data_IF_720575764174
#
_entry.id   IF_720575764174
#
_cell.length_a   1.000
_cell.length_b   1.000
_cell.length_c   1.000
_cell.angle_alpha   90.00
_cell.angle_beta   90.00
_cell.angle_gamma   90.00
#
_symmetry.space_group_name_H-M   'P 1'
#
loop_
_entity.id
_entity.type
_entity.pdbx_description
1 polymer ?
#
# COMPACT_ATOMS: atom_id res chain seq x y z
N UNK A 1 18.41 -34.90 -7.91
CA UNK A 1 17.83 -35.24 -6.45
C UNK A 1 17.62 -34.53 -5.22
N UNK A 2 18.25 -33.54 -4.56
CA UNK A 2 17.78 -32.37 -4.05
C UNK A 2 16.33 -31.96 -4.41
N UNK A 3 15.93 -31.50 -5.24
CA UNK A 3 14.77 -30.82 -5.69
C UNK A 3 13.12 -31.97 -5.07
N UNK A 4 13.77 -33.28 -5.47
CA UNK A 4 12.95 -34.30 -5.17
C UNK A 4 12.24 -34.81 -4.13
N UNK A 5 13.30 -34.04 -3.02
CA UNK A 5 12.74 -34.39 -1.66
C UNK A 5 12.82 -33.25 -0.54
N UNK A 6 12.86 -31.76 -1.33
CA UNK A 6 12.37 -30.86 -0.58
C UNK A 6 11.74 -29.48 -1.39
N UNK A 7 9.96 -29.20 -1.01
CA UNK A 7 9.70 -28.06 -1.42
C UNK A 7 10.07 -26.84 -1.18
N UNK A 8 10.92 -26.51 -2.61
CA UNK A 8 11.05 -25.28 -2.67
C UNK A 8 9.94 -23.86 -2.97
N UNK A 9 10.13 -23.09 -2.12
CA UNK A 9 9.53 -22.21 -1.84
C UNK A 9 9.95 -20.90 -2.53
N UNK A 10 10.28 -20.25 -3.81
CA UNK A 10 10.20 -18.96 -4.29
C UNK A 10 9.41 -17.83 -4.04
N UNK A 11 10.24 -17.05 -3.34
CA UNK A 11 9.96 -15.46 -3.01
C UNK A 11 10.18 -14.93 -4.05
N UNK A 12 9.86 -14.70 -5.28
CA UNK A 12 10.26 -13.97 -6.40
C UNK A 12 9.14 -12.60 -6.75
N UNK A 13 9.82 -11.42 -6.64
CA UNK A 13 9.62 -10.29 -6.81
C UNK A 13 8.35 -10.62 -7.72
N UNK A 14 7.19 -10.32 -7.94
CA UNK A 14 6.10 -9.93 -8.84
C UNK A 14 6.19 -8.02 -9.23
N UNK A 15 5.86 -8.33 -10.56
CA UNK A 15 5.66 -7.08 -10.56
C UNK A 15 4.68 -6.02 -9.94
N UNK A 16 3.46 -6.15 -9.61
CA UNK A 16 2.28 -5.56 -8.80
C UNK A 16 3.07 -5.70 -7.21
N UNK A 17 3.95 -6.88 -6.92
CA UNK A 17 4.37 -7.01 -5.29
C UNK A 17 5.05 -5.65 -5.22
N UNK A 18 5.93 -5.27 -6.22
CA UNK A 18 7.16 -4.29 -6.17
C UNK A 18 6.40 -2.52 -6.64
N UNK A 19 5.34 -2.55 -7.31
CA UNK A 19 4.59 -1.51 -7.63
C UNK A 19 4.20 -0.89 -6.12
N UNK A 20 3.40 -2.00 -5.52
CA UNK A 20 2.80 -1.92 -4.38
C UNK A 20 3.92 -1.24 -3.12
N UNK A 21 5.26 -1.57 -3.40
CA UNK A 21 5.86 -1.62 -2.44
C UNK A 21 6.70 0.14 -2.56
N UNK A 22 7.23 0.03 -3.81
CA UNK A 22 7.25 1.68 -4.18
C UNK A 22 6.41 2.47 -4.26
N UNK A 23 4.90 2.29 -4.60
CA UNK A 23 3.81 3.19 -3.83
C UNK A 23 3.81 3.40 -2.22
N UNK A 24 4.06 2.51 -1.35
CA UNK A 24 4.20 2.74 -0.42
C UNK A 24 5.31 3.23 0.66
N UNK A 25 6.93 3.25 -0.45
CA UNK A 25 7.74 4.05 -0.02
C UNK A 25 7.41 6.11 -0.24
N UNK A 26 7.20 5.93 -1.58
CA UNK A 26 6.67 7.02 -1.57
C UNK A 26 5.86 8.52 -1.41
N UNK A 27 4.70 7.40 -0.76
CA UNK A 27 3.89 8.00 0.08
C UNK A 27 3.92 8.35 1.29
N UNK A 28 5.02 6.89 1.85
CA UNK A 28 5.45 7.32 3.40
C UNK A 28 6.70 8.55 3.37
N UNK A 29 7.42 8.74 2.43
CA UNK A 29 8.21 9.79 1.75
C UNK A 29 7.77 11.49 1.93
N UNK A 30 6.48 11.50 0.79
CA UNK A 30 6.36 12.86 0.21
C UNK A 30 4.66 12.70 2.04
N UNK A 31 4.45 12.30 2.32
CA UNK A 31 3.17 12.42 3.30
C UNK A 31 2.95 11.52 4.36
N UNK A 32 4.21 11.61 5.10
CA UNK A 32 4.35 10.98 6.30
C UNK A 32 3.28 11.10 7.56
N UNK A 33 2.41 12.33 7.79
CA UNK A 33 1.18 12.49 8.11
C UNK A 33 -0.06 10.98 7.80
N UNK A 34 -0.39 11.02 6.69
CA UNK A 34 -0.84 10.23 6.02
C UNK A 34 -0.69 9.05 6.70
N UNK A 35 0.57 8.32 6.06
CA UNK A 35 0.89 6.97 6.82
C UNK A 35 1.25 6.56 8.53
N UNK A 36 1.40 7.50 9.27
CA UNK A 36 1.39 7.33 10.53
C UNK A 36 -0.42 7.51 10.83
N UNK A 37 -1.31 8.08 10.38
CA UNK A 37 -2.54 8.22 10.45
C UNK A 37 -2.81 6.73 9.72
N UNK A 38 -2.80 6.19 9.13
CA UNK A 38 -2.71 4.86 8.19
C UNK A 38 -2.92 3.83 9.68
N UNK A 39 -1.50 3.67 9.64
CA UNK A 39 -0.88 3.08 10.82
C UNK A 39 -1.49 2.62 12.00
N UNK A 40 -2.10 4.14 12.60
CA UNK A 40 -2.82 4.41 13.39
C UNK A 40 -4.07 3.52 13.58
N UNK A 41 -4.75 3.79 12.43
CA UNK A 41 -6.02 3.11 12.35
C UNK A 41 -6.16 1.46 11.53
N UNK A 42 -5.24 1.41 11.64
CA UNK A 42 -4.92 -0.22 11.40
C UNK A 42 -4.88 -0.78 12.74
N UNK A 43 -3.82 -0.27 13.45
CA UNK A 43 -3.43 -0.38 15.07
C UNK A 43 -5.13 -0.47 16.13
N UNK A 44 -5.79 0.72 15.93
CA UNK A 44 -7.04 0.47 16.56
C UNK A 44 -8.15 -0.38 16.11
N UNK A 45 -8.22 -0.90 14.54
CA UNK A 45 -9.26 -1.65 13.98
C UNK A 45 -8.89 -2.96 13.83
N UNK A 46 -7.52 -3.62 14.87
CA UNK A 46 -7.27 -4.65 15.06
C UNK A 46 -7.39 -4.97 16.43
N UNK A 47 -7.57 -3.95 17.44
CA UNK A 47 -7.52 -3.53 18.61
C UNK A 47 -9.39 -3.89 19.00
N UNK A 48 -10.13 -3.18 18.14
CA UNK A 48 -11.73 -3.12 17.98
C UNK A 48 -12.39 -4.93 17.57
N UNK A 49 -11.30 -5.45 16.38
CA UNK A 49 -12.02 -6.65 16.67
C UNK A 49 -11.35 -7.49 17.38
N UNK A 50 -10.33 -7.33 18.31
CA UNK A 50 -10.36 -8.07 19.18
C UNK A 50 -11.14 -7.68 20.23
N UNK A 51 -11.68 -6.63 20.63
CA UNK A 51 -12.18 -6.61 21.72
C UNK A 51 -13.49 -6.92 21.72
N UNK A 52 -14.45 -6.92 20.49
CA UNK A 52 -15.56 -7.58 19.39
C UNK A 52 -15.38 -8.84 20.40
N UNK A 53 -14.41 -9.71 19.66
CA UNK A 53 -14.47 -10.77 20.01
C UNK A 53 -14.45 -11.07 21.20
N UNK A 54 -14.17 -10.46 21.77
CA UNK A 54 -13.49 -10.60 23.63
C UNK A 54 -15.14 -10.54 24.23
N UNK A 55 -15.85 -9.69 23.62
CA UNK A 55 -17.03 -8.70 24.14
C UNK A 55 -18.19 -10.61 23.65
N UNK A 56 -17.97 -10.86 22.62
CA UNK A 56 -18.81 -12.08 22.32
C UNK A 56 -18.51 -13.56 22.80
N UNK A 57 -17.03 -13.45 23.26
CA UNK A 57 -16.75 -14.96 23.77
C UNK A 57 -17.08 -14.87 25.51
N UNK A 58 -17.59 -13.67 25.96
CA UNK A 58 -17.89 -13.54 27.41
C UNK A 58 -19.15 -13.32 27.60
N UNK A 59 -19.93 -13.04 26.89
CA UNK A 59 -21.72 -13.18 26.37
C UNK A 59 -22.13 -14.79 26.10
N UNK A 60 -21.26 -15.84 24.97
CA UNK A 60 -21.31 -17.07 25.69
C UNK A 60 -21.07 -17.58 26.59
N UNK A 61 -20.05 -17.14 26.97
CA UNK A 61 -19.72 -17.67 28.60
C UNK A 61 -20.85 -17.73 29.69
N UNK A 62 -21.46 -16.46 29.61
CA UNK A 62 -22.41 -16.00 30.88
C UNK A 62 -24.00 -16.66 29.89
N UNK A 63 -24.42 -16.96 28.86
CA UNK A 63 -25.25 -17.79 28.34
C UNK A 63 -25.01 -19.30 28.80
N UNK A 64 -23.69 -19.84 28.94
CA UNK A 64 -23.66 -21.12 28.77
C UNK A 64 -24.07 -21.51 30.93
N UNK A 65 -23.22 -20.39 31.19
CA UNK A 65 -22.90 -20.51 32.80
C UNK A 65 -24.35 -20.50 33.64
N UNK A 66 -25.49 -19.94 32.78
CA UNK A 66 -26.87 -19.28 33.30
C UNK A 66 -27.46 -20.52 33.00
N UNK A 67 -27.37 -21.18 33.47
CA UNK A 67 -28.13 -22.67 33.01
C UNK A 67 -29.69 -22.72 33.35
N UNK A 68 -29.81 -21.78 34.56
CA UNK A 68 -31.11 -21.67 35.01
C UNK A 68 -31.68 -20.52 35.60
N UNK A 69 -32.02 -19.57 34.76
CA UNK A 69 -33.20 -18.33 34.87
C UNK A 69 -32.00 -16.74 34.82
N UNK A 70 -31.61 -16.73 33.70
CA UNK A 70 -30.95 -15.43 33.29
C UNK A 70 -31.54 -14.43 33.39
N UNK A 71 -32.56 -13.96 33.75
CA UNK A 71 -33.83 -13.25 34.33
C UNK A 71 -33.34 -12.55 35.48
N UNK A 72 -33.16 -13.43 36.33
CA UNK A 72 -32.71 -13.56 38.12
C UNK A 72 -31.06 -12.94 38.17
N UNK A 73 -30.77 -13.11 37.05
CA UNK A 73 -29.44 -12.69 37.34
C UNK A 73 -28.93 -11.20 36.73
N UNK A 74 -28.97 -9.93 37.86
CA UNK A 74 -28.65 -8.99 37.26
C UNK A 74 -27.24 -8.17 37.34
N UNK A 75 -26.25 -9.43 37.31
CA UNK A 75 -25.44 -9.03 36.54
C UNK A 75 -25.00 -9.40 35.38
N UNK A 76 -25.35 -10.82 34.41
CA UNK A 76 -25.67 -10.91 33.61
C UNK A 76 -26.62 -9.82 32.58
N UNK A 77 -27.31 -9.33 32.84
CA UNK A 77 -28.25 -7.92 31.98
C UNK A 77 -27.23 -7.24 32.30
N UNK A 78 -26.70 -6.90 33.41
CA UNK A 78 -25.45 -5.24 32.98
C UNK A 78 -24.79 -5.71 32.22
N UNK A 79 -24.04 -6.70 31.98
CA UNK A 79 -23.32 -7.08 31.19
C UNK A 79 -22.91 -7.15 29.88
N UNK A 80 -24.89 -7.87 29.45
CA UNK A 80 -25.18 -7.96 28.42
C UNK A 80 -25.28 -6.17 28.02
N UNK A 81 -26.08 -5.44 28.55
CA UNK A 81 -26.12 -4.05 28.28
C UNK A 81 -25.15 -3.02 28.05
N UNK A 82 -23.67 -3.54 28.45
CA UNK A 82 -22.57 -3.00 28.70
C UNK A 82 -22.11 -3.37 27.66
N UNK A 83 -22.10 -4.57 26.93
CA UNK A 83 -21.49 -5.54 26.13
C UNK A 83 -22.25 -4.95 24.29
N UNK A 84 -23.36 -4.53 24.91
CA UNK A 84 -24.58 -4.06 23.47
C UNK A 84 -24.35 -2.61 23.30
N UNK A 85 -24.40 -1.76 23.98
CA UNK A 85 -23.45 -0.36 23.91
C UNK A 85 -22.14 -0.24 23.66
N UNK A 86 -21.22 -1.19 23.99
CA UNK A 86 -20.05 -1.01 23.58
C UNK A 86 -19.48 -1.47 22.28
N UNK A 87 -20.70 -2.65 22.07
CA UNK A 87 -20.63 -3.12 19.92
C UNK A 87 -21.59 -2.19 19.49
N UNK A 88 -22.15 -0.91 19.95
CA UNK A 88 -22.59 -0.10 18.82
C UNK A 88 -21.89 1.07 18.38
N UNK A 89 -20.79 2.04 19.85
CA UNK A 89 -19.84 2.22 19.65
C UNK A 89 -18.98 1.69 18.79
N UNK A 90 -18.09 0.39 18.88
CA UNK A 90 -17.05 0.07 17.71
C UNK A 90 -17.62 -0.16 16.83
N UNK A 91 -18.99 -0.42 16.27
CA UNK A 91 -19.72 -0.14 14.98
C UNK A 91 -19.75 1.35 14.35
N UNK A 92 -19.75 1.79 15.03
CA UNK A 92 -19.62 3.52 14.34
C UNK A 92 -18.26 4.03 14.54
N UNK A 93 -17.28 3.74 15.29
CA UNK A 93 -16.06 3.54 14.89
C UNK A 93 -15.48 3.05 13.51
N UNK A 94 -16.05 1.93 13.82
CA UNK A 94 -14.85 1.03 12.26
C UNK A 94 -15.86 1.68 11.04
N UNK A 95 -16.86 2.09 11.32
CA UNK A 95 -17.69 2.71 10.38
C UNK A 95 -16.77 4.36 9.63
N UNK A 96 -16.67 5.17 10.48
CA UNK A 96 -16.03 6.08 10.51
C UNK A 96 -14.31 5.90 9.94
N UNK A 97 -13.63 4.65 10.26
CA UNK A 97 -12.87 4.37 10.14
C UNK A 97 -12.28 3.60 8.67
N UNK A 98 -13.29 3.05 8.36
CA UNK A 98 -13.82 2.43 6.87
C UNK A 98 -13.59 4.00 5.74
N UNK A 99 -14.63 4.64 5.86
CA UNK A 99 -14.57 6.00 5.32
C UNK A 99 -13.14 6.54 4.87
N UNK A 100 -12.14 6.82 6.49
CA UNK A 100 -10.95 7.47 6.43
C UNK A 100 -9.97 6.88 6.08
N UNK A 101 -10.25 5.33 5.90
CA UNK A 101 -8.96 4.62 5.14
C UNK A 101 -9.57 5.04 3.72
N UNK A 102 -10.46 4.34 2.86
CA UNK A 102 -11.10 5.06 2.04
C UNK A 102 -10.32 5.97 0.96
N UNK A 103 -10.77 7.63 1.20
CA UNK A 103 -10.14 8.49 1.82
C UNK A 103 -8.59 8.47 1.57
N UNK A 104 -7.87 7.78 2.51
CA UNK A 104 -6.08 8.01 2.48
C UNK A 104 -6.03 7.18 0.86
N UNK A 105 -6.59 5.63 1.04
CA UNK A 105 -6.22 5.14 -0.14
C UNK A 105 -6.23 6.11 -1.56
N UNK A 106 -7.56 6.36 -1.66
CA UNK A 106 -8.00 7.50 -2.60
C UNK A 106 -6.89 8.48 -3.26
N UNK A 107 -5.83 8.96 -2.18
CA UNK A 107 -4.60 9.82 -2.26
C UNK A 107 -4.09 9.01 -2.78
N UNK A 108 -3.82 7.97 -2.40
CA UNK A 108 -2.62 6.74 -2.62
C UNK A 108 -2.38 6.77 -3.73
N UNK A 109 -3.67 6.55 -4.46
CA UNK A 109 -3.60 6.22 -6.05
C UNK A 109 -3.06 6.96 -6.58
N UNK A 110 -2.79 8.69 -6.24
CA UNK A 110 -2.50 9.40 -6.84
C UNK A 110 -1.34 9.38 -7.13
N UNK A 111 -0.58 8.67 -6.42
CA UNK A 111 0.97 7.85 -6.71
C UNK A 111 1.50 6.96 -7.23
N UNK A 112 0.42 6.39 -7.64
CA UNK A 112 0.38 4.93 -8.68
C UNK A 112 1.07 4.76 -9.64
N UNK A 113 1.53 5.98 -10.59
CA UNK A 113 1.81 5.96 -11.97
C UNK A 113 3.16 6.10 -11.50
N UNK A 114 3.84 6.74 -10.55
CA UNK A 114 5.01 6.64 -10.49
C UNK A 114 5.85 5.42 -9.97
N UNK A 115 4.82 4.96 -9.15
CA UNK A 115 5.44 3.82 -8.63
C UNK A 115 4.89 2.53 -9.51
N UNK A 116 4.57 2.66 -10.68
CA UNK A 116 4.19 1.70 -11.73
C UNK A 116 5.12 2.00 -12.32
N UNK A 117 5.71 3.36 -12.72
CA UNK A 117 6.81 3.66 -13.61
C UNK A 117 8.66 2.74 -13.51
N UNK A 118 8.41 3.23 -12.47
CA UNK A 118 9.31 2.67 -11.42
C UNK A 118 9.85 0.90 -11.32
N UNK A 119 8.52 0.75 -11.09
CA UNK A 119 8.94 -1.12 -11.47
C UNK A 119 8.65 -1.35 -12.45
N UNK A 120 8.51 -0.70 -13.20
CA UNK A 120 8.67 -1.12 -14.85
C UNK A 120 10.29 -1.15 -15.17
N UNK A 121 10.74 -0.03 -14.63
CA UNK A 121 12.57 0.32 -14.74
C UNK A 121 13.24 -0.55 -14.42
N UNK A 122 12.21 -0.80 -12.87
CA UNK A 122 13.26 -1.70 -11.75
C UNK A 122 13.69 -3.16 -12.74
N UNK A 123 12.68 -3.71 -13.37
CA UNK A 123 12.60 -4.78 -14.03
C UNK A 123 13.71 -5.57 -15.31
N UNK A 124 13.46 -3.44 -16.02
CA UNK A 124 14.32 -3.33 -17.20
C UNK A 124 15.49 -3.22 -16.66
N UNK A 125 16.20 -3.26 -15.20
CA UNK A 125 17.30 -3.39 -15.10
C UNK A 125 17.66 -4.99 -15.04
N UNK A 126 16.31 -5.48 -13.92
CA UNK A 126 16.86 -6.86 -13.96
C UNK A 126 17.37 -8.17 -14.73
N UNK A 127 16.97 -7.26 -16.29
CA UNK A 127 16.86 -7.62 -17.67
C UNK A 127 18.42 -7.79 -18.05
N UNK A 128 18.92 -6.46 -17.54
CA UNK A 128 20.74 -6.04 -18.45
C UNK A 128 21.61 -7.58 -17.96
N UNK A 129 21.45 -8.31 -16.80
CA UNK A 129 22.53 -9.21 -17.24
C UNK A 129 22.20 -10.45 -18.07
N UNK A 130 21.40 -10.34 -19.41
CA UNK A 130 21.05 -11.11 -20.35
C UNK A 130 22.42 -10.79 -21.41
N UNK A 131 22.56 -9.13 -21.21
CA UNK A 131 23.95 -8.92 -22.23
C UNK A 131 25.04 -8.76 -21.81
N UNK A 132 25.30 -8.17 -20.40
CA UNK A 132 26.17 -8.99 -19.56
C UNK A 132 25.96 -9.13 -17.95
N UNK A 133 26.45 -10.39 -17.68
CA UNK A 133 26.61 -10.61 -16.41
C UNK A 133 27.11 -9.47 -15.23
N UNK A 134 27.84 -9.06 -15.76
CA UNK A 134 27.80 -7.94 -14.72
C UNK A 134 27.19 -6.71 -14.03
N UNK A 135 26.17 -6.69 -15.02
CA UNK A 135 25.04 -5.87 -14.82
C UNK A 135 23.94 -6.29 -13.62
N UNK A 136 24.30 -6.99 -12.75
CA UNK A 136 23.53 -7.57 -11.90
C UNK A 136 23.08 -6.33 -10.61
N UNK A 137 22.26 -5.96 -10.57
CA UNK A 137 21.92 -4.88 -8.87
C UNK A 137 20.61 -5.50 -8.35
N UNK A 138 21.12 -5.19 -6.74
CA UNK A 138 19.78 -5.42 -6.14
C UNK A 138 18.96 -4.46 -5.99
N UNK A 139 17.78 -5.13 -5.45
CA UNK A 139 16.55 -4.50 -5.59
C UNK A 139 16.86 -3.32 -4.29
N UNK A 140 17.90 -3.62 -2.96
CA UNK A 140 18.13 -2.00 -2.29
C UNK A 140 18.66 -1.05 -2.64
N UNK A 141 19.86 -1.61 -3.85
CA UNK A 141 20.30 -0.54 -4.57
C UNK A 141 19.60 0.34 -5.04
N UNK A 142 18.53 -0.36 -6.16
CA UNK A 142 17.28 0.38 -6.74
C UNK A 142 16.77 0.99 -5.33
N UNK A 143 16.01 0.78 -5.12
CA UNK A 143 15.02 1.41 -4.00
C UNK A 143 16.00 2.94 -3.03
N UNK A 144 17.23 2.52 -2.73
CA UNK A 144 18.20 3.60 -2.25
C UNK A 144 18.27 5.00 -3.74
N UNK A 145 18.26 4.47 -4.41
CA UNK A 145 18.30 5.48 -5.45
C UNK A 145 16.89 5.58 -6.27
N UNK A 146 16.28 5.28 -5.70
CA UNK A 146 14.32 5.69 -5.49
C UNK A 146 14.04 6.89 -4.48
N UNK A 147 14.79 6.60 -2.91
CA UNK A 147 14.69 7.63 -1.87
C UNK A 147 15.37 8.49 -2.06
N UNK A 148 16.83 8.41 -2.94
CA UNK A 148 17.21 9.69 -3.21
C UNK A 148 16.70 10.60 -4.02
N UNK A 149 15.83 10.09 -5.39
CA UNK A 149 15.67 11.16 -6.18
C UNK A 149 14.43 11.35 -5.52
N UNK A 150 13.72 10.66 -4.44
CA UNK A 150 12.53 11.64 -4.07
C UNK A 150 12.51 13.03 -3.22
N UNK A 151 13.56 12.54 -2.33
CA UNK A 151 14.22 13.60 -1.62
C UNK A 151 14.89 14.56 -2.28
N UNK A 152 16.01 14.38 -3.30
CA UNK A 152 15.69 15.56 -4.49
C UNK A 152 14.77 16.58 -5.07
N UNK A 153 13.67 15.65 -5.50
CA UNK A 153 12.45 16.57 -6.23
C UNK A 153 12.33 17.23 -4.71
N UNK A 154 11.89 16.76 -3.65
CA UNK A 154 11.24 17.76 -2.96
C UNK A 154 12.09 18.91 -1.90
N UNK A 155 13.45 18.68 -2.33
CA UNK A 155 14.70 19.84 -2.17
C UNK A 155 14.47 20.86 -3.48
N UNK A 156 13.92 20.89 -4.64
CA UNK A 156 13.68 21.35 -5.87
C UNK A 156 15.01 21.59 -6.56
N UNK A 157 16.26 20.50 -6.20
CA UNK A 157 17.03 19.99 -6.89
C UNK A 157 16.67 19.75 -8.34
N UNK A 158 15.62 19.16 -8.69
CA UNK A 158 15.30 18.10 -10.07
C UNK A 158 14.58 19.48 -10.73
N UNK A 159 15.30 19.95 -12.04
CA UNK A 159 14.70 21.25 -12.76
C UNK A 159 13.73 19.95 -13.30
N UNK A 160 12.06 21.05 -13.40
CA UNK A 160 11.04 20.58 -13.76
C UNK A 160 10.95 19.94 -15.34
N UNK A 161 11.74 20.78 -16.01
CA UNK A 161 12.04 20.29 -17.42
C UNK A 161 12.47 18.79 -17.90
N UNK A 162 13.57 18.36 -17.11
CA UNK A 162 14.03 17.19 -16.85
C UNK A 162 13.46 16.07 -16.73
N UNK A 163 12.60 16.21 -14.97
CA UNK A 163 11.49 15.30 -14.72
C UNK A 163 10.43 15.24 -15.65
N UNK A 164 9.95 16.37 -16.55
CA UNK A 164 8.60 16.20 -17.54
C UNK A 164 9.46 15.61 -18.69
N UNK A 165 10.67 15.46 -18.94
CA UNK A 165 11.20 14.80 -20.24
C UNK A 165 11.55 13.70 -19.91
N UNK A 166 11.78 13.13 -18.47
CA UNK A 166 11.92 11.52 -18.06
C UNK A 166 10.72 10.91 -18.18
N UNK A 167 9.52 11.58 -17.62
CA UNK A 167 8.43 11.15 -17.24
C UNK A 167 7.15 10.79 -18.49
N UNK A 168 7.77 11.59 -19.85
CA UNK A 168 6.85 11.87 -20.58
C UNK A 168 7.77 11.46 -22.00
N UNK A 169 9.06 10.91 -21.56
CA UNK A 169 9.98 10.82 -22.55
C UNK A 169 10.90 11.86 -23.43
N UNK A 170 10.89 13.27 -23.32
CA UNK A 170 10.47 14.47 -23.76
C UNK A 170 9.50 14.50 -24.77
N UNK A 171 8.16 13.77 -24.67
CA UNK A 171 6.84 14.40 -25.11
C UNK A 171 6.58 15.97 -24.40
N UNK A 172 7.39 17.18 -24.80
CA UNK A 172 6.59 18.14 -24.44
C UNK A 172 5.51 18.56 -25.19
N UNK A 173 3.93 18.95 -24.91
CA UNK A 173 2.90 19.00 -25.65
C UNK A 173 2.86 19.89 -26.52
N UNK A 174 4.48 20.65 -26.80
CA UNK A 174 4.66 20.86 -28.30
C UNK A 174 5.80 20.25 -28.56
N UNK A 175 6.14 19.55 -29.90
CA UNK A 175 7.38 19.29 -30.61
C UNK A 175 7.39 20.26 -31.54
N UNK A 176 8.65 21.33 -31.52
CA UNK A 176 8.71 22.33 -32.35
C UNK A 176 9.92 21.66 -33.66
N UNK A 177 10.43 20.60 -33.80
CA UNK A 177 11.16 20.13 -34.73
C UNK A 177 9.74 18.70 -35.76
N UNK A 178 9.67 19.12 -36.36
CA UNK A 178 9.34 17.81 -37.59
C UNK A 178 9.94 16.63 -37.52
N UNK A 179 8.91 15.74 -37.59
CA UNK A 179 9.40 14.35 -37.62
C UNK A 179 10.62 13.93 -38.22
N UNK A 180 11.60 13.18 -38.01
CA UNK A 180 12.79 12.80 -38.83
C UNK A 180 12.82 11.83 -39.49
N UNK A 181 11.41 10.80 -39.24
CA UNK A 181 10.99 9.30 -39.85
C UNK A 181 10.11 9.51 -40.05
N UNK A 182 8.99 10.57 -40.84
CA UNK A 182 8.01 10.79 -41.25
C UNK A 182 7.43 9.09 -42.30
N UNK A 183 7.83 8.72 -42.37
CA UNK A 183 7.97 7.44 -43.26
C UNK A 183 6.98 6.15 -42.29
N UNK A 184 7.33 6.07 -41.10
CA UNK A 184 6.96 4.55 -40.60
C UNK A 184 6.29 5.32 -38.88
N UNK A 185 6.58 6.91 -38.85
CA UNK A 185 5.42 7.18 -37.80
C UNK A 185 4.71 8.26 -38.09
N UNK A 186 3.58 8.25 -38.28
CA UNK A 186 2.88 9.85 -38.53
C UNK A 186 2.68 10.76 -37.85
N UNK A 187 2.80 11.70 -38.11
CA UNK A 187 2.54 13.16 -36.85
C UNK A 187 1.07 13.11 -36.90
N UNK A 188 0.75 13.36 -35.59
CA UNK A 188 -0.55 13.37 -34.96
C UNK A 188 -1.20 14.60 -35.41
N UNK A 189 -2.38 15.12 -35.50
CA UNK A 189 -2.75 16.11 -35.47
C UNK A 189 -2.88 16.93 -34.53
#
# INVERSE_FOLDING_TARGET
>A
EICNKVTLINFALTVEGLEDQLLGIVVAKERPDLEEKRQFLIAESAKNKQTLKETEDNILHIMTSSAGNLLEDKTAIEVLDSSKALSVDIQEKEKISLETAKIIDEFRQGYRPVAQHSAILYYCITDLPNVDPMYQYSLIWFINIYIISIENAAEGKLHKGELNFLLTGGVGLENPFPNPASKWLIDKS
#
